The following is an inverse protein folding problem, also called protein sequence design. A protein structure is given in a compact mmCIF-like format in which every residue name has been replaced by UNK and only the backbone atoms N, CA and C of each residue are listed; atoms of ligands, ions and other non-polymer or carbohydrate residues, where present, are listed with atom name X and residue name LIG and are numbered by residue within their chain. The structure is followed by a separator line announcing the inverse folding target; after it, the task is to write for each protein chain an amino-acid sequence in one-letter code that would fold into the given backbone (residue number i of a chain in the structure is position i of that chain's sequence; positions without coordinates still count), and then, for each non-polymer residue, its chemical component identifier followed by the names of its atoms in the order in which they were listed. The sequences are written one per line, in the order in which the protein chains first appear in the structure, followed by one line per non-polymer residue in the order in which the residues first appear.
data_IF_525810365210
#
_entry.id   IF_525810365210
#
_cell.length_a   1.000
_cell.length_b   1.000
_cell.length_c   1.000
_cell.angle_alpha   90.00
_cell.angle_beta   90.00
_cell.angle_gamma   90.00
#
_symmetry.space_group_name_H-M   'P 1'
#
loop_
_entity.id
_entity.type
_entity.pdbx_description
1 polymer ?
#
# COMPACT_ATOMS: atom_id res chain seq x y z
N UNK A 1 -14.50 -0.89 15.67
CA UNK A 1 -13.49 -0.63 14.80
C UNK A 1 -13.99 -2.21 14.17
N UNK A 2 -14.44 -1.90 13.02
CA UNK A 2 -14.76 -3.15 12.08
C UNK A 2 -13.16 -3.82 11.00
N UNK A 3 -12.56 -4.05 11.86
CA UNK A 3 -11.41 -5.00 11.60
C UNK A 3 -12.08 -6.51 11.07
N UNK A 4 -11.83 -6.80 9.93
CA UNK A 4 -11.72 -7.86 9.23
C UNK A 4 -10.64 -8.75 9.75
N UNK A 5 -10.89 -10.45 10.53
CA UNK A 5 -9.87 -11.20 11.20
C UNK A 5 -8.65 -11.04 10.07
N UNK A 6 -7.52 -10.65 10.06
CA UNK A 6 -6.50 -10.97 8.94
C UNK A 6 -6.14 -12.19 8.32
N UNK A 7 -6.40 -12.17 7.00
CA UNK A 7 -5.12 -13.58 6.36
C UNK A 7 -3.89 -13.78 6.79
N UNK A 8 -3.22 -14.77 7.07
CA UNK A 8 -2.26 -14.89 7.68
C UNK A 8 -1.66 -15.92 6.60
N UNK A 9 -0.48 -15.74 5.76
CA UNK A 9 0.63 -16.58 5.39
C UNK A 9 2.09 -16.49 5.53
N UNK A 10 2.58 -17.66 6.67
CA UNK A 10 3.51 -17.78 7.22
C UNK A 10 4.27 -19.50 6.09
N UNK A 11 5.84 -18.68 6.03
CA UNK A 11 6.66 -19.98 5.51
C UNK A 11 8.00 -19.42 4.54
N UNK A 12 9.35 -20.38 4.77
CA UNK A 12 10.25 -19.51 4.38
C UNK A 12 10.63 -18.68 5.12
N UNK A 13 10.60 -18.66 5.99
CA UNK A 13 11.36 -17.22 6.92
C UNK A 13 10.25 -16.06 7.51
N UNK A 14 9.25 -15.86 6.20
CA UNK A 14 8.72 -14.87 6.38
C UNK A 14 6.84 -15.28 6.83
N UNK A 15 6.61 -13.70 7.15
CA UNK A 15 4.96 -13.94 7.28
C UNK A 15 4.35 -13.13 6.57
N UNK A 16 3.03 -13.05 6.24
CA UNK A 16 2.63 -11.87 5.37
C UNK A 16 1.02 -11.96 6.34
N UNK A 17 0.91 -11.02 6.55
CA UNK A 17 -0.53 -10.49 6.62
C UNK A 17 -1.27 -9.53 5.96
N UNK A 18 -2.65 -9.71 5.65
CA UNK A 18 -3.81 -9.03 4.84
C UNK A 18 -4.93 -8.42 5.27
N UNK A 19 -5.13 -7.65 6.22
CA UNK A 19 -6.05 -6.90 6.81
C UNK A 19 -6.56 -5.86 5.89
N UNK A 20 -8.38 -5.15 6.24
CA UNK A 20 -9.16 -4.25 5.73
C UNK A 20 -9.18 -3.73 7.51
N UNK A 21 -9.26 -2.19 6.82
CA UNK A 21 -9.07 -0.84 7.81
C UNK A 21 -10.04 -0.26 7.06
N UNK A 22 -11.60 -0.02 8.27
CA UNK A 22 -12.26 1.26 7.76
C UNK A 22 -11.93 2.43 8.07
N UNK A 23 -10.64 2.45 8.57
CA UNK A 23 -10.62 4.35 9.41
C UNK A 23 -9.19 4.14 9.84
N UNK A 24 -8.09 3.51 9.36
CA UNK A 24 -7.18 3.34 9.87
C UNK A 24 -6.16 4.73 9.18
N UNK A 25 -6.22 4.76 7.83
CA UNK A 25 -5.94 5.28 6.80
C UNK A 25 -7.37 6.25 6.65
N UNK A 26 -6.83 7.71 5.93
CA UNK A 26 -7.98 8.81 5.81
C UNK A 26 -8.82 8.18 4.80
N UNK A 27 -8.79 7.25 4.35
CA UNK A 27 -9.86 6.25 3.62
C UNK A 27 -9.90 4.68 4.36
N UNK A 28 -11.21 4.26 3.97
CA UNK A 28 -10.73 2.58 4.31
C UNK A 28 -10.04 1.96 3.23
N UNK A 29 -9.13 0.95 3.59
CA UNK A 29 -7.54 0.26 3.38
C UNK A 29 -7.42 -0.78 3.31
N UNK A 30 -6.74 -1.77 2.37
CA UNK A 30 -6.19 -3.12 2.59
C UNK A 30 -4.83 -2.44 2.85
N UNK A 31 -4.24 -3.41 4.07
CA UNK A 31 -3.26 -3.21 4.88
C UNK A 31 -2.20 -4.41 4.84
N UNK A 32 -1.28 -4.63 4.26
CA UNK A 32 -0.25 -5.29 4.02
C UNK A 32 1.16 -5.18 4.91
N UNK A 33 1.33 -6.57 5.99
CA UNK A 33 2.15 -6.46 6.66
C UNK A 33 3.21 -7.85 6.20
N UNK A 34 4.27 -7.67 5.88
CA UNK A 34 5.42 -8.57 6.01
C UNK A 34 6.11 -8.38 7.27
N UNK A 35 6.46 -9.74 7.52
CA UNK A 35 7.30 -9.94 8.84
C UNK A 35 8.18 -10.95 7.98
N UNK A 36 10.16 -10.20 8.34
CA UNK A 36 10.77 -11.46 8.57
C UNK A 36 11.63 -11.77 9.37
N UNK A 37 11.99 -13.09 9.62
CA UNK A 37 12.42 -14.17 11.02
C UNK A 37 13.56 -14.82 10.57
N UNK A 38 13.84 -14.62 9.63
CA UNK A 38 15.08 -15.34 8.88
C UNK A 38 15.69 -14.77 8.22
N UNK A 39 17.31 -14.65 8.12
CA UNK A 39 17.93 -14.05 7.03
C UNK A 39 18.45 -14.16 5.75
N UNK A 40 17.83 -14.96 5.63
CA UNK A 40 17.86 -15.81 4.33
C UNK A 40 17.00 -15.60 3.31
N UNK A 41 15.26 -15.63 3.43
CA UNK A 41 15.27 -14.45 2.24
C UNK A 41 15.39 -13.21 2.34
N UNK A 42 15.78 -12.60 0.30
CA UNK A 42 16.30 -11.32 -0.15
C UNK A 42 14.90 -10.61 -0.89
N UNK A 43 14.27 -11.37 -1.22
CA UNK A 43 13.39 -10.49 -1.93
C UNK A 43 11.82 -11.40 -1.49
N UNK A 44 10.66 -10.43 -0.97
CA UNK A 44 9.46 -10.61 -1.06
C UNK A 44 8.22 -10.34 -2.09
N UNK A 45 7.59 -10.90 -2.75
CA UNK A 45 7.18 -10.41 -3.87
C UNK A 45 5.47 -10.94 -3.47
N UNK A 46 4.72 -10.37 -3.02
CA UNK A 46 3.24 -10.55 -2.72
C UNK A 46 2.21 -9.63 -4.16
N UNK A 47 1.49 -11.24 -4.37
CA UNK A 47 0.33 -10.56 -5.70
C UNK A 47 -0.88 -10.82 -5.13
N UNK A 48 -1.54 -9.63 -5.93
CA UNK A 48 -2.80 -9.48 -5.40
C UNK A 48 -3.77 -9.69 -6.17
N UNK A 49 -5.07 -10.43 -6.59
CA UNK A 49 -6.01 -10.22 -7.75
C UNK A 49 -6.98 -9.27 -7.55
N UNK A 50 -6.89 -8.39 -8.45
CA UNK A 50 -8.18 -7.30 -8.63
C UNK A 50 -9.63 -7.62 -9.02
N UNK A 51 -10.62 -7.14 -8.04
CA UNK A 51 -11.78 -8.30 -8.01
C UNK A 51 -12.18 -7.73 -9.80
N UNK A 52 -13.01 -8.35 -10.20
CA UNK A 52 -13.99 -8.39 -11.50
C UNK A 52 -14.62 -7.17 -11.54
N UNK A 53 -14.73 -6.04 -12.67
CA UNK A 53 -15.25 -4.54 -12.43
C UNK A 53 -14.74 -3.42 -11.91
N UNK A 54 -13.67 -3.89 -11.31
CA UNK A 54 -12.54 -2.97 -10.27
C UNK A 54 -11.59 -2.10 -11.56
N UNK A 55 -11.37 -1.27 -11.12
CA UNK A 55 -10.49 -0.15 -12.38
C UNK A 55 -8.88 -0.34 -11.29
N UNK A 56 -8.00 -0.80 -12.13
CA UNK A 56 -6.75 -0.56 -10.98
C UNK A 56 -6.45 0.65 -11.25
N UNK A 57 -6.37 1.82 -12.05
CA UNK A 57 -6.30 3.04 -12.21
C UNK A 57 -6.76 3.93 -10.94
N UNK A 58 -7.74 3.26 -10.12
CA UNK A 58 -8.39 3.81 -9.12
C UNK A 58 -7.87 3.40 -8.12
N UNK A 59 -6.81 2.72 -7.77
CA UNK A 59 -6.27 2.14 -6.85
C UNK A 59 -4.87 2.91 -6.20
N UNK A 60 -5.05 3.54 -5.26
CA UNK A 60 -4.01 4.68 -4.54
C UNK A 60 -2.80 3.62 -3.37
N UNK A 61 -1.84 3.74 -3.70
CA UNK A 61 -0.70 3.10 -2.62
C UNK A 61 -0.45 4.46 -1.42
N UNK A 62 0.13 3.92 -0.57
CA UNK A 62 0.53 4.54 0.76
C UNK A 62 1.67 5.29 0.20
N UNK A 63 2.04 6.25 0.23
CA UNK A 63 2.97 7.35 -0.49
C UNK A 63 4.31 7.16 0.36
N UNK A 64 4.52 6.47 1.37
CA UNK A 64 5.87 6.20 1.81
C UNK A 64 6.43 4.90 0.78
N UNK A 65 5.42 4.03 1.16
CA UNK A 65 5.83 2.26 0.31
C UNK A 65 5.00 2.28 -1.22
N UNK A 66 4.39 3.26 -1.52
CA UNK A 66 4.07 3.66 -3.29
C UNK A 66 4.84 2.80 -4.18
N UNK A 67 6.55 3.48 -4.12
CA UNK A 67 7.88 2.63 -4.74
C UNK A 67 8.05 1.42 -4.84
N UNK A 68 6.90 0.40 -4.17
CA UNK A 68 7.31 -1.26 -3.61
C UNK A 68 5.98 -1.80 -5.03
N UNK A 69 5.08 -1.21 -5.33
CA UNK A 69 3.97 -0.92 -5.85
C UNK A 69 3.92 -0.99 -7.41
N UNK A 70 3.56 -1.96 -7.91
CA UNK A 70 3.01 -1.73 -9.50
C UNK A 70 1.42 -2.67 -9.55
N UNK A 71 0.66 -1.99 -10.42
CA UNK A 71 -0.69 -2.15 -10.75
C UNK A 71 -0.41 -2.64 -12.16
N UNK A 72 -1.07 -3.50 -12.30
CA UNK A 72 -1.48 -4.33 -13.37
C UNK A 72 -2.96 -3.96 -13.72
N UNK A 73 -3.81 -4.58 -15.06
CA UNK A 73 -5.35 -4.15 -14.99
C UNK A 73 -6.10 -5.12 -13.97
N UNK A 74 -5.36 -6.08 -13.68
CA UNK A 74 -6.25 -7.55 -12.78
C UNK A 74 -5.52 -7.72 -11.61
N UNK A 75 -4.43 -7.03 -11.42
CA UNK A 75 -3.55 -7.18 -10.34
C UNK A 75 -2.76 -6.30 -9.76
N UNK A 76 -2.02 -6.53 -8.54
CA UNK A 76 -1.32 -5.17 -7.80
C UNK A 76 -0.35 -6.39 -7.41
N UNK A 77 0.79 -5.88 -7.30
CA UNK A 77 2.09 -6.53 -6.93
C UNK A 77 3.54 -5.88 -6.16
N UNK A 78 3.98 -6.16 -5.18
CA UNK A 78 4.22 -5.66 -3.79
C UNK A 78 5.61 -6.47 -4.34
N UNK A 79 6.98 -5.70 -4.53
CA UNK A 79 7.81 -5.99 -4.29
C UNK A 79 9.05 -5.75 -3.27
N UNK A 80 9.65 -5.96 -2.16
CA UNK A 80 10.32 -5.75 -0.88
C UNK A 80 11.31 -6.60 -1.08
N UNK A 81 12.71 -5.64 -0.56
CA UNK A 81 13.39 -6.44 0.07
C UNK A 81 13.82 -6.34 1.80
N UNK A 82 13.62 -7.03 2.59
CA UNK A 82 13.64 -7.42 3.83
C UNK A 82 15.25 -7.36 4.61
N UNK A 83 15.33 -6.85 5.79
CA UNK A 83 16.93 -7.33 6.26
C UNK A 83 16.01 -8.50 7.53
N UNK A 84 17.16 -9.06 8.04
CA UNK A 84 16.72 -9.72 9.17
C UNK A 84 16.25 -9.26 10.02
N UNK A 85 14.96 -9.33 10.94
CA UNK A 85 14.10 -9.08 12.13
C UNK A 85 13.12 -8.11 11.20
N UNK A 86 13.33 -7.67 10.27
CA UNK A 86 12.86 -6.01 9.93
C UNK A 86 11.71 -6.68 9.35
N UNK A 87 10.32 -5.81 9.32
CA UNK A 87 8.99 -5.61 8.69
C UNK A 87 8.85 -4.26 8.53
N UNK A 88 7.97 -4.64 7.07
CA UNK A 88 7.59 -3.18 6.31
C UNK A 88 6.01 -3.68 6.78
N UNK A 89 5.05 -2.12 6.84
CA UNK A 89 3.19 -2.20 6.24
C UNK A 89 3.15 -1.44 5.73
N UNK A 90 2.40 -1.68 4.78
CA UNK A 90 1.97 -0.99 4.21
C UNK A 90 0.43 -1.06 3.26
N UNK A 91 0.00 -0.62 2.30
CA UNK A 91 -1.58 0.01 2.51
C UNK A 91 -1.85 0.39 0.76
N UNK A 92 -2.82 -0.08 0.32
CA UNK A 92 -3.98 0.89 -0.30
C UNK A 92 -5.05 0.66 -0.61
N UNK A 93 -5.24 1.79 -1.00
CA UNK A 93 -6.87 2.54 -0.93
C UNK A 93 -7.90 2.22 -2.43
N UNK A 94 -9.05 2.14 -2.60
CA UNK A 94 -9.91 1.83 -3.82
C UNK A 94 -10.60 3.02 -3.83
N UNK A 95 -10.50 4.11 -4.75
CA UNK A 95 -11.61 5.00 -5.15
C UNK A 95 -13.06 4.65 -5.20
N UNK A 96 -12.98 3.37 -5.95
CA UNK A 96 -14.17 2.55 -6.00
C UNK A 96 -15.08 2.31 -4.79
N UNK A 97 -14.41 2.40 -3.70
CA UNK A 97 -14.81 1.47 -2.36
C UNK A 97 -14.83 0.54 -2.19
N UNK A 98 -14.65 -0.39 -1.24
CA UNK A 98 -14.58 -1.76 -0.88
C UNK A 98 -15.83 -2.53 -0.74
N UNK A 99 -16.93 -1.65 -0.60
CA UNK A 99 -18.07 -1.91 0.25
C UNK A 99 -19.50 -3.33 -0.85
N UNK A 100 -19.02 -2.89 -1.90
CA UNK A 100 -19.94 -4.33 -2.86
C UNK A 100 -19.23 -5.35 -2.34
N UNK A 101 -17.67 -5.81 -2.35
CA UNK A 101 -16.65 -6.79 -3.13
C UNK A 101 -16.15 -6.51 -2.17
N UNK A 102 -15.72 -6.30 -0.92
CA UNK A 102 -14.58 -6.35 0.14
C UNK A 102 -14.08 -7.74 0.65
N UNK A 103 -14.89 -8.88 0.38
CA UNK A 103 -14.66 -10.18 0.28
C UNK A 103 -13.75 -10.67 -1.00
N UNK A 104 -13.61 -10.04 -2.26
CA UNK A 104 -13.11 -10.45 -3.05
C UNK A 104 -11.96 -9.99 -3.01
N UNK A 105 -12.03 -8.68 -2.58
CA UNK A 105 -10.66 -7.50 -2.03
C UNK A 105 -9.90 -8.53 -0.85
N UNK A 106 -10.27 -9.10 -0.36
CA UNK A 106 -9.90 -9.65 0.68
C UNK A 106 -9.61 -11.52 0.41
N UNK A 107 -9.42 -11.35 -0.97
CA UNK A 107 -9.01 -13.19 -1.24
C UNK A 107 -7.74 -13.00 -1.05
N UNK A 108 -7.26 -14.36 -0.48
CA UNK A 108 -5.46 -14.45 -0.14
C UNK A 108 -4.38 -14.42 -1.03
N UNK A 109 -3.20 -13.66 -1.05
CA UNK A 109 -2.35 -13.36 -1.93
C UNK A 109 -1.85 -14.39 -2.40
N UNK A 110 -0.88 -14.53 -3.34
CA UNK A 110 -0.28 -15.26 -3.59
C UNK A 110 1.08 -14.90 -3.19
N UNK A 111 1.99 -15.34 -2.39
CA UNK A 111 3.47 -15.24 -2.20
C UNK A 111 4.80 -15.66 -2.41
N UNK A 112 4.89 -15.22 -3.26
CA UNK A 112 6.68 -15.71 -3.66
C UNK A 112 7.99 -15.26 -2.64
N UNK A 113 9.26 -16.29 -2.57
CA UNK A 113 9.84 -15.61 -1.85
C UNK A 113 11.45 -16.36 -2.59
N UNK A 114 12.02 -15.21 -2.72
CA UNK A 114 13.36 -15.60 -3.34
C UNK A 114 14.88 -15.53 -1.83
N UNK A 115 15.18 -16.53 -2.12
CA UNK A 115 16.48 -16.66 -0.92
C UNK A 115 17.82 -16.40 -2.16
N UNK A 116 18.92 -15.84 -0.87
CA UNK A 116 20.56 -15.93 -1.42
C UNK A 116 20.83 -16.53 -3.08
N UNK A 117 20.68 -17.83 -2.72
CA UNK A 117 20.52 -18.96 -3.49
C UNK A 117 20.31 -19.06 -4.89
N UNK A 118 18.72 -17.84 -4.92
CA UNK A 118 18.27 -17.94 -6.53
C UNK A 118 16.95 -19.05 -6.28
N UNK A 119 16.87 -20.08 -5.39
CA UNK A 119 16.00 -20.55 -5.09
C UNK A 119 14.27 -19.86 -4.71
N UNK A 120 13.39 -20.35 -4.60
CA UNK A 120 12.15 -19.65 -4.60
C UNK A 120 11.55 -20.52 -3.93
N UNK A 121 10.29 -20.10 -2.86
CA UNK A 121 9.33 -20.48 -2.81
C UNK A 121 7.97 -19.91 -2.73
N UNK A 122 7.07 -20.75 -2.85
CA UNK A 122 5.47 -20.09 -3.46
C UNK A 122 4.54 -20.21 -2.29
N UNK A 123 3.93 -19.79 -2.06
CA UNK A 123 2.95 -19.43 -0.52
C UNK A 123 1.39 -19.52 -1.40
N UNK A 124 0.74 -20.28 -1.40
CA UNK A 124 -0.56 -20.37 -2.53
C UNK A 124 -1.12 -19.86 -1.01
N UNK A 125 -2.42 -19.86 -2.12
CA UNK A 125 -3.62 -19.69 -1.19
C UNK A 125 -4.91 -20.10 -0.11
N UNK A 126 -3.75 -21.51 -0.52
CA UNK A 126 -4.64 -22.81 0.26
C UNK A 126 -3.52 -22.65 1.59
N UNK A 127 -2.93 -22.38 1.41
CA UNK A 127 -1.76 -22.28 2.82
C UNK A 127 -1.94 -20.78 3.98
N UNK A 128 -2.45 -20.11 3.75
CA UNK A 128 -3.73 -19.08 4.20
C UNK A 128 -4.72 -19.51 5.19
N UNK A 129 -4.74 -18.95 6.28
CA UNK A 129 -5.50 -19.32 7.12
C UNK A 129 -6.80 -18.31 7.13
N UNK A 130 -8.28 -18.70 6.44
CA UNK A 130 -8.94 -17.52 5.77
C UNK A 130 -9.82 -16.84 6.85
N UNK A 131 -10.46 -15.72 6.75
CA UNK A 131 -10.42 -15.23 8.17
C UNK A 131 -11.56 -15.77 8.63
N UNK A 132 -12.65 -16.32 9.64
CA UNK A 132 -13.31 -16.82 10.31
C UNK A 132 -14.73 -15.81 10.28
N UNK A 133 -14.30 -14.64 9.88
CA UNK A 133 -15.12 -13.77 9.99
C UNK A 133 -15.41 -12.25 9.78
N UNK A 134 -16.15 -11.70 8.45
CA UNK A 134 -15.90 -10.44 8.05
C UNK A 134 -17.02 -9.89 8.81
N UNK A 135 -16.81 -9.20 9.78
CA UNK A 135 -17.85 -8.21 10.52
C UNK A 135 -18.15 -6.98 10.01
N UNK A 136 -18.72 -6.64 8.92
CA UNK A 136 -19.78 -5.13 8.60
C UNK A 136 -20.66 -4.97 10.05
N UNK A 137 -20.17 -4.04 10.59
CA UNK A 137 -20.94 -3.05 11.67
C UNK A 137 -21.64 -1.68 10.37
N UNK A 138 -23.00 -2.19 10.53
CA UNK A 138 -23.90 -0.83 9.64
C UNK A 138 -23.05 0.26 9.98
N UNK A 139 -23.21 1.24 9.02
CA UNK A 139 -22.61 2.49 8.58
C UNK A 139 -23.43 3.67 10.48
N UNK A 140 -22.49 3.99 10.30
CA UNK A 140 -22.83 4.75 11.73
C UNK A 140 -24.48 5.63 11.39
N UNK A 141 -25.04 5.49 12.23
CA UNK A 141 -26.63 5.60 12.38
C UNK A 141 -26.17 7.30 12.47
N UNK A 142 -26.64 8.66 12.00
CA UNK A 142 -26.25 9.90 11.69
C UNK A 142 -27.63 10.15 12.30
N UNK A 143 -27.85 9.96 13.93
CA UNK A 143 -28.65 10.39 14.99
C UNK A 143 -28.85 12.09 15.66
N UNK A 144 -28.99 12.31 14.05
CA UNK A 144 -29.84 13.95 14.58
C UNK A 144 -30.93 13.80 15.43
N UNK A 145 -30.49 13.38 16.60
CA UNK A 145 -31.99 13.60 17.95
C UNK A 145 -30.95 13.47 19.23
N UNK A 146 -30.59 14.89 19.49
CA UNK A 146 -31.00 15.05 20.59
C UNK A 146 -32.29 15.08 21.63
N UNK A 147 -32.39 13.91 22.16
CA UNK A 147 -33.80 14.15 23.09
C UNK A 147 -33.38 13.73 24.49
N UNK A 148 -33.02 14.81 24.92
CA UNK A 148 -32.62 13.78 26.95
C UNK A 148 -33.42 13.13 27.03
N UNK A 149 -33.16 11.64 27.59
CA UNK A 149 -33.69 11.15 28.81
C UNK A 149 -31.96 9.65 29.04
N UNK A 150 -31.76 10.62 29.86
CA UNK A 150 -30.74 9.57 31.19
C UNK A 150 -31.22 8.49 31.63
N UNK A 151 -30.74 7.09 31.81
CA UNK A 151 -31.00 6.32 32.59
C UNK A 151 -29.37 6.08 32.82
N UNK A 152 -28.87 5.88 34.54
CA UNK A 152 -27.90 6.32 35.13
C UNK A 152 -27.28 5.08 35.10
N UNK A 153 -26.21 5.73 34.57
CA UNK A 153 -24.58 4.61 34.83
C UNK A 153 -24.23 5.07 36.43
N UNK A 154 -24.19 4.13 37.45
CA UNK A 154 -23.18 3.14 37.55
C UNK A 154 -21.84 3.54 38.27
N UNK A 155 -22.00 3.53 39.21
CA UNK A 155 -21.04 3.77 39.83
C UNK A 155 -19.25 3.27 39.65
N UNK A 156 -18.56 4.06 38.90
CA UNK A 156 -17.52 3.51 38.37
C UNK A 156 -16.03 4.55 39.14
N UNK A 157 -15.68 4.06 39.70
CA UNK A 157 -14.29 4.96 40.89
C UNK A 157 -13.39 5.64 39.68
N UNK A 158 -13.79 6.57 39.40
CA UNK A 158 -12.79 6.93 37.99
C UNK A 158 -11.56 7.99 39.22
N UNK A 159 -10.70 6.93 38.98
CA UNK A 159 -9.13 7.44 39.48
C UNK A 159 -9.43 8.96 38.87
N UNK A 160 -9.39 10.08 39.53
CA UNK A 160 -8.96 11.49 39.49
C UNK A 160 -7.55 11.01 40.10
N UNK A 161 -6.58 11.87 39.09
CA UNK A 161 -5.19 12.16 39.52
C UNK A 161 -5.38 13.41 40.06
N UNK A 162 -4.60 13.35 41.50
CA UNK A 162 -4.46 14.66 41.91
C UNK A 162 -4.35 15.84 41.47
N UNK A 163 -5.05 16.72 41.77
CA UNK A 163 -4.74 18.07 41.50
C UNK A 163 -3.44 18.51 41.24
N UNK A 164 -2.76 19.30 39.71
CA UNK A 164 -1.58 19.36 39.94
C UNK A 164 -1.25 20.52 40.80
N UNK A 165 0.10 20.57 41.56
CA UNK A 165 0.67 21.30 42.83
C UNK A 165 0.63 22.73 42.12
N UNK A 166 -0.18 23.88 42.46
CA UNK A 166 -0.34 25.33 41.73
C UNK A 166 1.12 25.92 41.95
N UNK A 167 1.99 25.71 40.53
CA UNK A 167 3.49 26.16 40.58
C UNK A 167 3.33 28.13 41.14
N UNK A 168 3.91 28.27 42.14
CA UNK A 168 4.41 29.74 42.18
C UNK A 168 4.35 30.32 41.12
N UNK A 169 4.05 31.54 41.19
CA UNK A 169 4.58 32.18 40.07
C UNK A 169 5.86 32.93 40.04
N UNK A 170 6.61 32.25 39.42
CA UNK A 170 8.63 32.52 39.67
C UNK A 170 9.22 31.52 39.07
N UNK A 171 8.71 30.27 39.40
CA UNK A 171 9.38 29.01 38.71
C UNK A 171 9.46 28.81 37.64
N UNK A 172 9.75 29.64 36.24
CA UNK A 172 10.24 29.35 35.26
C UNK A 172 11.98 28.37 34.64
N UNK A 173 11.49 26.97 34.71
CA UNK A 173 12.70 26.44 34.39
C UNK A 173 14.05 27.14 34.04
N UNK A 174 14.61 26.98 34.54
CA UNK A 174 16.37 27.00 34.47
C UNK A 174 17.11 28.18 33.56
N UNK A 175 16.28 29.17 33.66
CA UNK A 175 17.39 30.22 33.17
C UNK A 175 18.81 30.66 34.22
N UNK A 176 19.56 30.19 34.34
CA UNK A 176 21.07 30.22 35.06
C UNK A 176 21.63 30.86 33.50
N UNK A 177 22.22 32.43 33.78
CA UNK A 177 23.07 32.92 33.51
C UNK A 177 23.70 32.82 31.95
N UNK A 178 22.44 33.05 31.20
CA UNK A 178 22.54 33.39 29.74
C UNK A 178 23.30 34.58 29.38
N UNK A 179 24.65 34.79 29.12
CA UNK A 179 25.08 35.97 29.08
C UNK A 179 24.51 36.66 27.59
N UNK A 180 23.78 37.62 27.28
CA UNK A 180 23.35 38.19 26.61
C UNK A 180 24.52 38.21 24.83
N UNK A 181 24.22 37.53 24.25
CA UNK A 181 25.13 37.77 22.64
C UNK A 181 24.84 38.96 21.95
N UNK A 182 25.86 39.78 21.76
CA UNK A 182 25.72 41.31 21.89
C UNK A 182 24.76 40.86 20.12
N UNK A 183 23.80 41.77 19.89
CA UNK A 183 23.10 41.84 18.81
C UNK A 183 23.82 41.66 17.64
N UNK A 184 23.62 40.62 16.33
CA UNK A 184 24.16 40.72 15.22
C UNK A 184 23.36 41.41 14.53
N UNK A 185 23.97 42.99 14.41
CA UNK A 185 23.30 43.79 13.01
C UNK A 185 22.86 43.44 12.38
N UNK A 186 21.35 43.20 12.12
CA UNK A 186 20.38 43.55 10.74
C UNK A 186 21.50 43.26 9.48
N UNK A 187 21.59 42.11 8.71
CA UNK A 187 22.39 41.83 7.63
C UNK A 187 21.17 41.68 7.14
N UNK A 188 21.14 42.92 6.16
CA UNK A 188 20.64 43.54 4.80
C UNK A 188 20.15 42.43 3.99
N UNK A 189 18.99 42.91 3.75
CA UNK A 189 18.40 41.56 2.90
C UNK A 189 18.60 42.00 1.21
N UNK A 190 20.03 42.42 1.07
CA UNK A 190 19.71 42.28 -1.00
C UNK A 190 20.97 41.10 -0.85
N UNK A 191 22.13 40.41 0.40
CA UNK A 191 23.26 39.69 0.28
C UNK A 191 22.08 38.20 0.51
N UNK A 192 20.78 38.04 0.38
CA UNK A 192 20.46 36.57 -0.10
C UNK A 192 20.31 36.06 -1.27
N UNK A 193 21.16 36.47 -2.26
CA UNK A 193 21.19 36.47 -3.65
C UNK A 193 22.50 36.33 -3.82
N UNK A 194 23.78 35.77 -2.86
CA UNK A 194 24.58 35.47 -3.40
C UNK A 194 25.23 34.68 -4.53
N UNK A 195 25.67 35.53 -5.33
CA UNK A 195 26.51 35.11 -6.62
C UNK A 195 26.43 33.78 -7.16
N UNK A 196 24.97 32.65 -7.94
CA UNK A 196 25.22 32.14 -8.77
C UNK A 196 26.36 31.50 -9.48
N UNK A 197 27.48 30.41 -9.21
CA UNK A 197 28.61 30.28 -9.92
C UNK A 197 28.34 29.94 -11.44
N UNK A 198 28.68 30.76 -12.66
CA UNK A 198 28.08 30.69 -13.86
C UNK A 198 28.79 29.32 -14.14
N UNK A 199 28.66 28.12 -14.03
CA UNK A 199 29.25 26.87 -14.21
C UNK A 199 28.32 26.39 -15.00
N UNK A 200 26.51 26.78 -14.91
CA UNK A 200 25.86 26.36 -16.07
C UNK A 200 24.83 26.63 -17.31
N UNK A 201 26.26 27.90 -17.92
CA UNK A 201 25.59 28.75 -18.25
C UNK A 201 26.18 28.39 -20.19
N UNK A 202 27.35 27.64 -19.54
CA UNK A 202 28.28 26.85 -20.86
C UNK A 202 27.63 25.77 -21.95
N UNK A 203 26.48 25.59 -22.47
CA UNK A 203 26.46 24.84 -23.45
C UNK A 203 25.47 25.30 -24.57
N UNK A 204 26.02 26.24 -25.06
CA UNK A 204 25.43 26.93 -26.41
C UNK A 204 25.35 25.39 -27.42
N UNK A 205 24.56 25.12 -28.20
CA UNK A 205 24.34 23.84 -29.17
C UNK A 205 23.17 23.85 -29.76
N UNK A 206 22.07 24.72 -29.82
CA UNK A 206 20.65 24.56 -30.14
C UNK A 206 21.07 24.91 -31.71
N UNK A 207 21.54 23.67 -32.76
CA UNK A 207 21.37 23.07 -33.67
C UNK A 207 19.83 22.81 -34.19
N UNK A 208 19.56 23.48 -34.94
CA UNK A 208 18.36 23.67 -35.89
C UNK A 208 18.21 22.24 -36.77
N UNK A 209 17.75 21.35 -36.04
CA UNK A 209 17.36 20.45 -36.94
C UNK A 209 16.00 20.68 -37.42
N UNK A 210 16.13 20.64 -38.73
CA UNK A 210 14.30 20.84 -39.40
C UNK A 210 13.89 19.27 -39.22
N UNK A 211 13.20 19.18 -38.79
CA UNK A 211 12.42 18.07 -38.17
C UNK A 211 11.56 18.01 -39.58
N UNK A 212 12.14 17.87 -40.88
CA UNK A 212 11.13 16.95 -41.83
C UNK A 212 10.98 14.94 -41.77
N UNK A 213 9.89 15.03 -40.61
CA UNK A 213 9.49 13.46 -40.59
C UNK A 213 8.19 13.59 -42.10
N UNK A 214 8.42 13.35 -43.33
CA UNK A 214 7.34 13.07 -44.00
C UNK A 214 8.00 11.58 -44.25
N UNK A 215 6.50 10.40 -44.14
CA UNK A 215 6.22 9.51 -45.05
C UNK A 215 7.42 8.40 -44.77
N UNK A 216 7.48 7.59 -43.80
CA UNK A 216 8.40 6.28 -44.07
C UNK A 216 6.96 5.66 -43.26
N UNK A 217 6.90 4.46 -44.24
CA UNK A 217 5.77 4.09 -44.13
C UNK A 217 5.45 3.30 -42.72
N UNK A 218 4.00 3.48 -42.31
CA UNK A 218 3.60 2.75 -41.39
C UNK A 218 3.70 1.20 -41.74
N UNK A 219 4.59 0.32 -40.53
CA UNK A 219 4.49 -0.98 -41.34
C UNK A 219 2.94 -1.87 -40.78
N UNK A 220 1.89 -2.02 -41.36
CA UNK A 220 0.83 -2.47 -41.45
C UNK A 220 1.52 -4.14 -41.19
N UNK A 221 1.23 -4.50 -39.94
CA UNK A 221 1.42 -6.07 -40.43
C UNK A 221 0.28 -6.57 -40.72
N UNK A 222 0.84 -8.17 -41.50
CA UNK A 222 -0.23 -9.00 -42.69
C UNK A 222 -0.67 -9.56 -41.93
N UNK A 223 -2.30 -9.30 -42.31
CA UNK A 223 -3.55 -9.83 -41.54
C UNK A 223 -3.26 -11.43 -41.72
N UNK A 224 -3.44 -12.47 -39.99
CA UNK A 224 -3.30 -13.56 -40.34
C UNK A 224 -4.45 -14.46 -41.43
N UNK A 225 -3.52 -15.27 -42.41
CA UNK A 225 -4.83 -15.65 -43.38
C UNK A 225 -5.22 -16.47 -42.46
N UNK A 226 -6.60 -16.66 -42.34
CA UNK A 226 -7.92 -17.55 -41.82
C UNK A 226 -7.54 -18.96 -41.96
N UNK A 227 -7.04 -19.37 -40.90
CA UNK A 227 -6.54 -21.07 -40.72
C UNK A 227 -8.28 -21.56 -41.43
N UNK A 228 -8.02 -22.31 -42.65
CA UNK A 228 -9.12 -23.28 -42.85
C UNK A 228 -9.55 -24.16 -41.61
N UNK A 229 -10.85 -23.80 -41.51
CA UNK A 229 -11.99 -24.52 -40.07
C UNK A 229 -11.38 -26.22 -40.34
N UNK A 230 -10.46 -26.03 -39.20
CA UNK A 230 -9.39 -27.33 -38.69
C UNK A 230 -10.88 -28.26 -38.03
N UNK A 231 -11.27 -29.17 -38.73
CA UNK A 231 -11.79 -30.35 -38.14
C UNK A 231 -12.15 -30.95 -37.14
N UNK A 232 -13.52 -30.39 -36.84
CA UNK A 232 -14.91 -31.46 -36.03
C UNK A 232 -14.07 -31.88 -35.01
N UNK A 233 -14.32 -31.48 -33.52
CA UNK A 233 -13.87 -32.72 -32.41
C UNK A 233 -14.57 -33.66 -32.57
N UNK A 234 -14.34 -34.90 -31.93
CA UNK A 234 -14.45 -35.71 -31.57
C UNK A 234 -15.57 -36.74 -31.71
N UNK A 235 -15.49 -37.29 -32.67
CA UNK A 235 -16.54 -38.51 -33.12
C UNK A 235 -15.77 -39.35 -32.67
N UNK A 236 -16.74 -39.81 -31.17
CA UNK A 236 -17.17 -41.20 -30.63
C UNK A 236 -16.39 -42.30 -30.83
N UNK A 237 -15.35 -42.40 -30.19
CA UNK A 237 -15.12 -44.04 -30.18
C UNK A 237 -15.29 -45.32 -29.01
N UNK A 238 -16.23 -45.82 -28.80
CA UNK A 238 -16.70 -46.74 -27.67
C UNK A 238 -15.99 -47.35 -27.00
N UNK A 239 -15.26 -47.50 -25.80
CA UNK A 239 -14.64 -49.01 -25.86
C UNK A 239 -15.54 -50.09 -25.23
N UNK A 240 -15.29 -51.26 -25.91
CA UNK A 240 -15.42 -52.11 -26.00
C UNK A 240 -15.10 -52.63 -24.36
N UNK A 241 -16.42 -52.99 -23.79
CA UNK A 241 -16.26 -53.82 -22.72
C UNK A 241 -16.21 -55.27 -22.82
N UNK A 242 -15.00 -55.68 -21.88
CA UNK A 242 -14.57 -57.74 -22.84
C UNK A 242 -14.77 -58.07 -21.75
N UNK A 243 -15.79 -58.55 -20.53
CA UNK A 243 -16.25 -59.80 -19.78
C UNK A 243 -16.05 -61.00 -20.44
#
# INVERSE_FOLDING_TARGET
MSDADPIVLSGGGVTVHKSYHEAAYPDPAIVILIEQFESDPQQVTVTESIPAGADATLVEFDAETATHWQARNDELELTVSLADGESIETAYAYAGGFDDELAAWLTPPTVSIEYADGTTTVLEPGDAEPPETVVRLPAAVTEAETDSAAPGYGDGIAYEPPEPEAVEAGDVYGQGDATPAPDTTETDPESLYGEVESRWSEQAGVTTAQSSYGDDDAYEPEEPEAVEDGSRYGDDDAVEDNG
#
